data_IF_603046862261
#
_entry.id   IF_603046862261
#
_cell.length_a   1.000
_cell.length_b   1.000
_cell.length_c   1.000
_cell.angle_alpha   90.00
_cell.angle_beta   90.00
_cell.angle_gamma   90.00
#
_symmetry.space_group_name_H-M   'P 1'
#
loop_
_entity.id
_entity.type
_entity.pdbx_description
1 polymer ?
#
# COMPACT_ATOMS: atom_id res chain seq x y z
N UNK A 1 16.14 19.65 30.15
CA UNK A 1 16.64 18.20 29.30
C UNK A 1 15.64 17.25 29.13
N UNK A 2 14.37 16.97 29.57
CA UNK A 2 13.19 16.63 29.35
C UNK A 2 12.88 16.77 27.98
N UNK A 3 13.09 18.15 27.51
CA UNK A 3 12.97 18.31 25.77
C UNK A 3 13.93 17.70 24.84
N UNK A 4 14.97 17.93 25.33
CA UNK A 4 15.73 16.79 24.54
C UNK A 4 16.00 15.34 24.20
N UNK A 5 15.85 14.83 25.47
CA UNK A 5 15.24 13.79 25.37
C UNK A 5 14.32 13.11 24.44
N UNK A 6 12.88 14.02 24.66
CA UNK A 6 11.70 13.78 23.94
C UNK A 6 11.98 14.30 22.52
N UNK A 7 12.90 15.46 22.12
CA UNK A 7 13.36 15.25 20.56
C UNK A 7 14.38 14.17 19.95
N UNK A 8 15.13 13.67 20.71
CA UNK A 8 15.82 12.35 20.61
C UNK A 8 15.18 11.38 20.16
N UNK A 9 14.02 11.08 20.44
CA UNK A 9 12.90 10.44 20.93
C UNK A 9 12.35 10.42 19.53
N UNK A 10 11.75 11.81 19.77
CA UNK A 10 11.07 12.18 18.41
C UNK A 10 11.64 11.47 17.22
N UNK A 11 13.19 12.51 17.04
CA UNK A 11 13.70 12.45 15.41
C UNK A 11 14.43 10.53 15.42
N UNK A 12 14.64 9.44 16.27
CA UNK A 12 14.63 8.03 16.16
C UNK A 12 13.48 7.65 15.36
N UNK A 13 12.49 7.99 16.38
CA UNK A 13 11.00 7.33 15.57
C UNK A 13 10.66 7.68 13.91
N UNK A 14 10.94 9.38 13.98
CA UNK A 14 10.62 10.01 12.42
C UNK A 14 11.88 9.32 11.46
N UNK A 15 13.07 9.07 11.79
CA UNK A 15 13.91 8.24 11.01
C UNK A 15 13.45 6.63 10.80
N UNK A 16 13.09 5.83 11.44
CA UNK A 16 12.57 4.56 11.31
C UNK A 16 11.44 4.96 10.54
N UNK A 17 10.65 5.42 10.53
CA UNK A 17 9.15 5.86 9.59
C UNK A 17 9.75 6.12 8.24
N UNK A 18 10.91 7.18 8.22
CA UNK A 18 11.19 7.67 6.71
C UNK A 18 12.11 6.12 6.02
N UNK A 19 12.88 5.40 7.12
CA UNK A 19 13.20 4.32 6.10
C UNK A 19 12.51 3.59 5.87
N UNK A 20 11.71 3.17 6.44
CA UNK A 20 10.81 1.96 6.47
C UNK A 20 10.00 2.54 4.88
N UNK A 21 9.21 3.85 5.00
CA UNK A 21 8.67 4.49 3.93
C UNK A 21 9.75 4.12 2.44
N UNK A 22 11.25 4.40 2.38
CA UNK A 22 12.05 4.47 1.19
C UNK A 22 11.86 3.19 1.02
N UNK A 23 11.86 1.74 1.82
CA UNK A 23 11.76 0.88 1.25
C UNK A 23 10.67 0.63 0.54
N UNK A 24 9.74 0.80 1.52
CA UNK A 24 8.28 0.24 0.60
C UNK A 24 8.60 0.93 -0.70
N UNK A 25 8.79 2.45 -0.73
CA UNK A 25 8.59 2.88 -2.30
C UNK A 25 9.28 2.10 -2.82
N UNK A 26 10.79 1.72 -2.91
CA UNK A 26 11.54 0.99 -3.66
C UNK A 26 10.67 -0.53 -4.08
N UNK A 27 10.06 -0.65 -3.08
CA UNK A 27 9.07 -2.23 -3.34
C UNK A 27 7.92 -1.69 -4.49
N UNK A 28 7.48 -0.83 -4.00
CA UNK A 28 6.63 -0.45 -4.74
C UNK A 28 7.19 -0.45 -6.80
N UNK A 29 8.00 0.23 -6.23
CA UNK A 29 8.57 0.36 -7.74
C UNK A 29 9.00 -0.72 -8.23
N UNK A 30 9.66 -1.91 -7.75
CA UNK A 30 9.40 -3.33 -7.97
C UNK A 30 8.38 -3.70 -8.45
N UNK A 31 7.49 -4.12 -7.49
CA UNK A 31 6.41 -4.24 -8.15
C UNK A 31 5.87 -3.86 -9.29
N UNK A 32 5.63 -2.40 -10.01
CA UNK A 32 5.38 -1.75 -10.80
C UNK A 32 5.95 -2.05 -12.28
N UNK A 33 7.62 -2.17 -11.95
CA UNK A 33 8.00 -3.00 -12.56
C UNK A 33 7.68 -4.20 -13.56
N UNK A 34 7.54 -4.57 -12.11
CA UNK A 34 6.93 -6.33 -12.91
C UNK A 34 5.41 -6.32 -13.22
N UNK A 35 4.67 -5.25 -13.24
CA UNK A 35 3.37 -5.23 -13.25
C UNK A 35 3.28 -4.90 -15.30
N UNK A 36 4.59 -3.97 -15.35
CA UNK A 36 4.60 -3.35 -16.96
C UNK A 36 4.96 -4.56 -17.05
N UNK A 37 6.04 -5.63 -17.24
CA UNK A 37 6.96 -6.46 -17.50
C UNK A 37 5.59 -7.88 -17.53
N UNK A 38 4.91 -8.02 -16.81
CA UNK A 38 3.90 -8.70 -16.85
C UNK A 38 3.13 -8.32 -18.55
N UNK A 39 2.88 -6.62 -18.04
CA UNK A 39 1.66 -6.62 -19.36
C UNK A 39 2.49 -6.54 -20.79
N UNK A 40 3.56 -6.36 -21.04
CA UNK A 40 4.42 -6.38 -21.87
C UNK A 40 4.66 -7.94 -22.73
N UNK A 41 5.09 -8.58 -21.53
CA UNK A 41 4.42 -10.01 -22.06
C UNK A 41 3.50 -10.59 -22.64
N UNK A 42 2.52 -10.45 -22.10
CA UNK A 42 1.22 -10.94 -22.58
C UNK A 42 0.83 -9.94 -23.89
N UNK A 43 1.08 -8.80 -24.15
CA UNK A 43 0.84 -8.37 -25.18
C UNK A 43 1.85 -8.58 -26.63
N UNK A 44 2.90 -9.24 -26.12
CA UNK A 44 4.37 -10.12 -26.85
C UNK A 44 3.47 -11.64 -27.26
N UNK A 45 2.46 -11.91 -26.29
CA UNK A 45 2.40 -13.26 -26.68
C UNK A 45 0.61 -13.01 -27.39
N UNK A 46 0.43 -11.37 -27.81
CA UNK A 46 -0.76 -11.71 -29.03
C UNK A 46 -1.82 -11.04 -27.75
N UNK A 47 -2.02 -10.94 -27.03
CA UNK A 47 -3.29 -10.90 -26.02
C UNK A 47 -3.24 -9.13 -25.55
N UNK A 48 -4.62 -8.74 -25.88
CA UNK A 48 -5.00 -7.77 -25.55
C UNK A 48 -5.06 -7.10 -24.36
N UNK A 49 -3.79 -6.27 -24.03
CA UNK A 49 -3.36 -5.70 -22.91
C UNK A 49 -4.81 -4.84 -22.58
N UNK A 50 -5.28 -3.71 -22.96
CA UNK A 50 -6.57 -3.15 -22.58
C UNK A 50 -7.90 -3.66 -22.10
N UNK A 51 -8.02 -5.07 -22.86
CA UNK A 51 -9.21 -6.07 -21.83
C UNK A 51 -8.37 -6.50 -20.72
N UNK A 52 -7.18 -7.09 -20.94
CA UNK A 52 -6.69 -7.70 -18.93
C UNK A 52 -6.62 -6.47 -18.28
N UNK A 53 -6.72 -5.21 -18.72
CA UNK A 53 -6.35 -4.02 -17.87
C UNK A 53 -7.58 -3.55 -17.48
N UNK A 54 -9.30 -3.82 -17.35
CA UNK A 54 -10.24 -4.10 -17.61
C UNK A 54 -10.85 -4.88 -16.47
N UNK A 55 -10.48 -6.22 -17.00
CA UNK A 55 -10.23 -7.29 -15.63
C UNK A 55 -9.31 -6.78 -14.37
N UNK A 56 -8.59 -6.78 -14.65
CA UNK A 56 -7.90 -6.58 -13.45
C UNK A 56 -8.35 -5.39 -12.37
N UNK A 57 -8.64 -4.34 -13.13
CA UNK A 57 -9.16 -3.28 -12.32
C UNK A 57 -10.61 -3.40 -11.52
N UNK A 58 -11.67 -4.62 -12.82
CA UNK A 58 -12.94 -4.69 -11.64
C UNK A 58 -12.66 -5.93 -10.48
N UNK A 59 -11.80 -7.08 -10.48
CA UNK A 59 -10.85 -7.71 -9.56
C UNK A 59 -10.58 -7.37 -8.32
N UNK A 60 -9.87 -6.12 -8.89
CA UNK A 60 -9.09 -5.72 -7.67
C UNK A 60 -9.67 -4.96 -6.84
N UNK A 61 -10.50 -3.63 -7.48
CA UNK A 61 -11.70 -3.28 -6.74
C UNK A 61 -13.02 -3.79 -6.25
N UNK A 62 -13.12 -4.98 -6.94
CA UNK A 62 -14.05 -6.46 -5.52
C UNK A 62 -13.14 -6.51 -4.64
N UNK A 63 -12.00 -7.12 -4.73
CA UNK A 63 -11.10 -7.58 -3.79
C UNK A 63 -11.28 -6.43 -2.72
N UNK A 64 -10.88 -5.21 -2.82
CA UNK A 64 -10.64 -3.73 -2.18
C UNK A 64 -12.21 -3.53 -1.54
N UNK A 65 -13.31 -3.95 -1.89
CA UNK A 65 -14.88 -3.75 -1.50
C UNK A 65 -14.93 -5.02 -0.42
N UNK A 66 -13.86 -5.96 -0.89
CA UNK A 66 -14.67 -7.28 0.02
C UNK A 66 -13.51 -6.98 1.64
N UNK A 67 -12.60 -6.49 0.95
CA UNK A 67 -11.59 -6.53 2.47
C UNK A 67 -11.90 -5.27 3.28
N UNK A 68 -12.60 -3.86 2.88
CA UNK A 68 -12.88 -3.52 3.52
C UNK A 68 -14.84 -2.91 4.45
N UNK A 69 -15.05 -4.34 3.42
CA UNK A 69 -16.61 -5.03 4.03
C UNK A 69 -16.08 -5.74 5.35
N UNK A 70 -15.31 -6.62 4.98
CA UNK A 70 -14.28 -7.30 6.66
C UNK A 70 -14.12 -6.29 7.45
N UNK A 71 -13.08 -5.48 7.16
CA UNK A 71 -13.00 -4.63 8.15
C UNK A 71 -13.65 -3.57 8.95
N UNK A 72 -14.80 -3.05 8.36
CA UNK A 72 -15.65 -2.50 8.91
C UNK A 72 -16.57 -3.05 9.56
N UNK A 73 -16.94 -4.48 9.21
CA UNK A 73 -17.36 -5.18 10.94
C UNK A 73 -15.97 -5.78 11.79
N UNK A 74 -15.48 -6.05 11.61
CA UNK A 74 -13.97 -5.87 12.85
C UNK A 74 -14.05 -4.85 13.69
N UNK A 75 -13.95 -5.26 15.02
CA UNK A 75 -13.04 -4.11 16.19
C UNK A 75 -11.94 -3.53 15.76
N UNK A 76 -11.36 -4.19 15.03
CA UNK A 76 -9.95 -3.23 14.76
C UNK A 76 -9.82 -2.46 13.75
N UNK A 77 -11.10 -2.25 12.87
CA UNK A 77 -11.55 -0.68 12.25
C UNK A 77 -12.29 0.15 13.08
N UNK A 78 -12.86 -0.14 14.18
CA UNK A 78 -13.24 1.29 15.63
C UNK A 78 -12.05 1.42 16.27
N UNK A 79 -10.50 0.88 15.94
CA UNK A 79 -9.45 0.86 16.87
C UNK A 79 -8.53 1.69 15.81
N UNK A 80 -8.62 1.83 14.58
CA UNK A 80 -8.24 2.15 13.84
C UNK A 80 -8.63 3.45 13.85
N UNK A 81 -10.05 3.91 13.23
CA UNK A 81 -10.86 5.39 13.79
C UNK A 81 -10.49 6.16 14.46
N UNK A 82 -10.39 5.32 15.76
CA UNK A 82 -10.68 5.72 17.33
C UNK A 82 -8.50 6.28 17.25
N UNK A 83 -8.15 5.99 16.58
CA UNK A 83 -6.54 6.31 16.85
C UNK A 83 -6.26 7.55 15.47
N UNK A 84 -7.27 7.24 14.60
CA UNK A 84 -7.58 8.57 13.67
C UNK A 84 -7.97 10.01 14.06
N UNK A 85 -8.73 9.94 14.72
CA UNK A 85 -9.84 11.11 15.30
C UNK A 85 -8.65 11.76 16.73
N UNK A 86 -8.36 10.62 17.33
CA UNK A 86 -7.38 11.15 18.41
C UNK A 86 -5.85 11.62 18.19
#
# INVERSE_FOLDING_TARGET
MKNQENRDVLKRNINYFIEKLVDLEEQKHEIQRDIASTYYKANDEGYDTSYIKKIVKTKDKKRRKEETKLTKDNAFVQLLADVHFS
#
